data_IF_212634171669
#
_entry.id   IF_212634171669
#
_cell.length_a   1.000
_cell.length_b   1.000
_cell.length_c   1.000
_cell.angle_alpha   90.00
_cell.angle_beta   90.00
_cell.angle_gamma   90.00
#
_symmetry.space_group_name_H-M   'P 1'
#
loop_
_entity.id
_entity.type
_entity.pdbx_description
1 polymer ?
#
# COMPACT_ATOMS: atom_id res chain seq x y z
N UNK A 1 14.95 0.95 -10.92
CA UNK A 1 13.97 0.93 -11.27
C UNK A 1 13.51 0.76 -12.53
N UNK A 2 13.00 0.46 -13.10
CA UNK A 2 13.09 -0.22 -14.92
C UNK A 2 12.20 0.96 -15.49
N UNK A 3 12.48 1.66 -16.59
CA UNK A 3 11.39 2.77 -16.90
C UNK A 3 10.62 2.10 -17.56
N UNK A 4 10.49 1.24 -18.28
CA UNK A 4 9.25 0.54 -18.63
C UNK A 4 8.22 -0.05 -17.42
N UNK A 5 8.50 -0.18 -16.39
CA UNK A 5 7.44 -0.39 -15.35
C UNK A 5 6.71 0.56 -14.87
N UNK A 6 7.78 2.10 -14.61
CA UNK A 6 7.04 3.25 -14.39
C UNK A 6 5.99 3.62 -15.74
N UNK A 7 6.46 3.20 -17.11
CA UNK A 7 5.41 3.55 -18.31
C UNK A 7 4.16 3.05 -18.46
N UNK A 8 4.43 1.48 -17.63
CA UNK A 8 3.17 0.71 -17.42
C UNK A 8 1.83 1.07 -16.46
N UNK A 9 2.93 1.50 -15.13
CA UNK A 9 2.11 1.73 -13.92
C UNK A 9 1.64 3.00 -13.80
N UNK A 10 1.96 4.04 -15.08
CA UNK A 10 1.51 5.40 -15.28
C UNK A 10 0.10 5.42 -16.15
N UNK A 11 0.49 4.42 -17.67
CA UNK A 11 -0.67 3.61 -18.10
C UNK A 11 -2.28 3.69 -17.40
N UNK A 12 -1.63 2.34 -16.69
CA UNK A 12 -3.16 2.46 -15.34
C UNK A 12 -3.48 2.92 -14.73
N UNK A 13 -2.73 4.14 -14.17
CA UNK A 13 -3.40 5.27 -13.13
C UNK A 13 -3.87 5.87 -13.98
N UNK A 14 -3.91 6.47 -15.14
CA UNK A 14 -4.66 7.00 -16.41
C UNK A 14 -5.91 6.66 -16.68
N UNK A 15 -5.60 5.40 -16.60
CA UNK A 15 -6.70 4.69 -17.22
C UNK A 15 -8.05 4.31 -15.86
N UNK A 16 -7.32 4.43 -14.54
CA UNK A 16 -8.35 4.23 -14.17
C UNK A 16 -8.93 6.00 -12.95
N UNK A 17 -8.05 6.87 -14.06
CA UNK A 17 -8.43 8.32 -13.43
C UNK A 17 -9.92 8.71 -14.33
N UNK A 18 -9.58 8.08 -15.78
CA UNK A 18 -10.93 7.64 -16.58
C UNK A 18 -12.35 7.55 -15.93
N UNK A 19 -12.36 6.21 -15.25
CA UNK A 19 -13.05 5.07 -14.38
C UNK A 19 -13.66 6.49 -13.40
N UNK A 20 -13.17 7.23 -12.60
CA UNK A 20 -13.37 7.86 -11.76
C UNK A 20 -12.90 9.29 -11.88
N UNK A 21 -13.15 10.25 -12.34
CA UNK A 21 -12.66 11.60 -12.36
C UNK A 21 -12.56 12.79 -11.49
N UNK A 22 -13.64 12.15 -10.59
CA UNK A 22 -13.72 12.93 -8.78
C UNK A 22 -12.96 12.37 -7.96
N UNK A 23 -12.49 11.11 -8.32
CA UNK A 23 -11.75 10.43 -7.26
C UNK A 23 -12.58 10.38 -6.07
N UNK A 24 -14.00 10.00 -5.96
CA UNK A 24 -15.23 9.86 -5.37
C UNK A 24 -15.78 8.09 -5.41
N UNK A 25 -15.11 7.13 -6.28
CA UNK A 25 -15.63 6.14 -5.99
C UNK A 25 -14.66 4.97 -4.81
N UNK A 26 -15.27 4.56 -3.96
CA UNK A 26 -15.34 4.13 -2.91
C UNK A 26 -14.65 2.44 -3.43
N UNK A 27 -13.12 2.58 -3.19
CA UNK A 27 -12.31 1.55 -3.55
C UNK A 27 -12.94 0.59 -3.05
N UNK A 28 -13.80 -0.74 -4.19
CA UNK A 28 -14.06 -1.88 -3.41
C UNK A 28 -12.95 -2.90 -3.81
N UNK A 29 -12.59 -3.58 -2.57
CA UNK A 29 -11.91 -4.56 -3.25
C UNK A 29 -11.94 -6.34 -3.33
N UNK A 30 -12.18 -6.32 -4.77
CA UNK A 30 -12.00 -7.38 -5.13
C UNK A 30 -10.79 -8.52 -4.91
N UNK A 31 -11.06 -9.32 -4.44
CA UNK A 31 -10.16 -10.58 -4.47
C UNK A 31 -9.82 -11.22 -5.90
N UNK A 32 -8.47 -10.64 -6.57
CA UNK A 32 -8.10 -11.14 -7.61
C UNK A 32 -8.60 -12.90 -8.07
N UNK A 33 -8.47 -13.19 -9.10
CA UNK A 33 -8.09 -14.75 -9.45
C UNK A 33 -6.74 -14.85 -9.62
N UNK A 34 -6.53 -16.00 -8.75
CA UNK A 34 -4.92 -16.55 -8.67
C UNK A 34 -4.80 -17.75 -9.67
N UNK A 35 -3.82 -17.29 -10.77
CA UNK A 35 -3.67 -18.01 -11.76
C UNK A 35 -2.24 -19.16 -10.72
N UNK A 36 -2.62 -19.96 -10.20
CA UNK A 36 -1.61 -21.55 -9.92
C UNK A 36 -0.80 -22.08 -10.87
N UNK A 37 -1.09 -21.74 -11.89
CA UNK A 37 0.10 -22.05 -13.40
C UNK A 37 0.76 -20.98 -13.69
N UNK A 38 1.24 -19.82 -12.99
CA UNK A 38 1.97 -18.13 -13.22
C UNK A 38 3.32 -18.80 -13.26
N UNK A 39 4.09 -18.83 -13.55
CA UNK A 39 5.88 -19.01 -13.63
C UNK A 39 6.46 -18.13 -13.07
N UNK A 40 5.82 -16.97 -13.01
CA UNK A 40 6.75 -16.00 -11.98
C UNK A 40 5.38 -15.13 -11.24
N UNK A 41 5.88 -14.51 -10.43
CA UNK A 41 5.10 -13.20 -9.72
C UNK A 41 3.94 -12.95 -10.40
N UNK A 42 4.46 -11.88 -11.19
CA UNK A 42 3.69 -10.84 -11.95
C UNK A 42 2.13 -11.48 -13.14
N UNK A 43 2.42 -12.55 -13.37
CA UNK A 43 1.69 -13.75 -13.74
C UNK A 43 0.40 -14.43 -13.38
N UNK A 44 0.92 -14.21 -11.91
CA UNK A 44 -0.21 -14.61 -10.38
C UNK A 44 -1.50 -14.07 -10.55
N UNK A 45 -1.51 -13.03 -10.88
CA UNK A 45 -2.90 -12.10 -11.18
C UNK A 45 -3.02 -11.56 -12.30
N UNK A 46 -3.80 -12.06 -13.06
CA UNK A 46 -4.48 -11.26 -14.13
C UNK A 46 -4.72 -9.87 -14.00
N UNK A 47 -3.25 -8.59 -13.94
CA UNK A 47 -3.74 -7.41 -13.54
C UNK A 47 -4.55 -6.99 -14.98
N UNK A 48 -5.02 -7.45 -16.53
CA UNK A 48 -5.81 -6.67 -17.23
C UNK A 48 -7.37 -7.10 -16.42
N UNK A 49 -7.22 -7.76 -16.00
CA UNK A 49 -8.84 -8.56 -15.62
C UNK A 49 -9.12 -7.74 -14.06
N UNK A 50 -8.01 -6.99 -13.43
CA UNK A 50 -8.24 -6.59 -12.31
C UNK A 50 -8.67 -4.80 -12.63
N UNK A 51 -9.91 -4.45 -12.37
CA UNK A 51 -10.26 -2.80 -12.15
C UNK A 51 -8.91 -2.29 -11.12
N UNK A 52 -8.27 -1.46 -11.77
CA UNK A 52 -7.00 -0.55 -10.91
C UNK A 52 -8.03 0.65 -10.48
N UNK A 53 -7.74 0.98 -8.85
CA UNK A 53 -8.38 1.58 -8.67
C UNK A 53 -7.35 2.95 -8.18
N UNK A 54 -7.65 4.48 -8.32
CA UNK A 54 -6.77 5.77 -8.61
C UNK A 54 -6.38 5.42 -7.15
N UNK A 55 -5.05 5.56 -7.11
CA UNK A 55 -3.99 5.69 -5.27
C UNK A 55 -5.26 7.39 -4.53
N UNK A 56 -5.54 6.99 -3.62
CA UNK A 56 -5.69 7.95 -2.91
C UNK A 56 -4.76 9.22 -2.98
N UNK A 57 -3.50 9.28 -3.13
CA UNK A 57 -2.13 9.87 -3.29
C UNK A 57 -2.14 10.72 -4.52
N UNK A 58 -3.08 10.63 -5.62
CA UNK A 58 -2.70 10.78 -6.47
C UNK A 58 -4.38 11.27 -7.02
N UNK A 59 -5.25 11.37 -6.01
CA UNK A 59 -6.23 11.85 -6.61
C UNK A 59 -6.34 13.68 -6.72
N UNK A 60 -5.40 14.34 -6.19
CA UNK A 60 -4.77 15.96 -6.86
C UNK A 60 -4.51 15.63 -7.54
N UNK A 61 -3.93 14.74 -8.67
CA UNK A 61 -2.98 15.07 -9.79
C UNK A 61 -3.52 14.73 -10.61
N UNK A 62 -3.38 15.58 -11.83
CA UNK A 62 -3.72 15.61 -13.66
C UNK A 62 -2.90 14.37 -14.11
N UNK A 63 -3.93 13.96 -14.77
CA UNK A 63 -2.88 12.74 -16.05
C UNK A 63 -2.33 13.43 -16.89
N UNK A 64 -2.28 15.21 -17.09
CA UNK A 64 -1.02 15.79 -17.60
C UNK A 64 -0.05 16.05 -16.57
N UNK A 65 -0.28 16.25 -16.08
CA UNK A 65 0.89 16.31 -14.76
C UNK A 65 2.04 14.96 -14.90
N UNK A 66 1.18 13.34 -14.46
CA UNK A 66 1.63 12.04 -14.58
C UNK A 66 2.32 12.28 -15.94
N UNK A 67 1.54 12.15 -17.16
CA UNK A 67 2.66 12.30 -18.09
C UNK A 67 3.68 12.64 -17.84
N UNK A 68 3.28 13.98 -17.80
CA UNK A 68 5.29 15.11 -17.57
C UNK A 68 5.97 14.03 -17.13
N UNK A 69 5.97 13.51 -15.96
CA UNK A 69 7.19 13.42 -14.69
C UNK A 69 6.94 11.49 -15.43
N UNK A 70 7.03 11.10 -16.44
CA UNK A 70 7.18 9.60 -17.02
C UNK A 70 8.19 10.41 -17.92
N UNK A 71 8.01 11.70 -18.76
CA UNK A 71 8.74 12.11 -19.94
C UNK A 71 9.87 12.37 -19.60
N UNK A 72 10.42 13.07 -18.94
CA UNK A 72 11.16 14.22 -18.32
C UNK A 72 12.15 13.66 -17.75
N UNK A 73 12.23 12.71 -16.99
CA UNK A 73 13.18 11.40 -15.78
C UNK A 73 13.12 12.21 -14.54
N UNK A 74 12.17 13.22 -14.28
CA UNK A 74 12.33 14.34 -13.59
C UNK A 74 12.12 13.36 -12.25
N UNK A 75 12.41 13.31 -11.19
CA UNK A 75 12.42 13.49 -9.83
C UNK A 75 10.77 13.57 -9.39
N UNK A 76 9.68 12.83 -8.75
CA UNK A 76 9.06 13.41 -8.06
C UNK A 76 8.56 14.28 -7.65
N UNK A 77 8.52 14.95 -7.69
CA UNK A 77 8.15 16.52 -6.28
C UNK A 77 8.02 15.56 -5.31
N UNK A 78 8.07 15.98 -4.01
CA UNK A 78 8.39 15.08 -2.75
C UNK A 78 7.01 16.08 -2.45
N UNK A 79 6.23 16.63 -2.96
CA UNK A 79 4.63 17.25 -2.85
C UNK A 79 3.91 16.30 -3.30
N UNK A 80 4.24 15.09 -3.93
CA UNK A 80 3.56 14.17 -4.69
C UNK A 80 3.44 12.90 -3.70
N UNK A 81 4.74 12.40 -3.00
CA UNK A 81 4.91 11.85 -2.24
C UNK A 81 4.64 11.55 -1.25
N UNK A 82 3.02 11.61 -0.40
CA UNK A 82 2.81 11.27 1.00
C UNK A 82 4.10 10.97 1.59
N UNK A 83 4.69 11.82 2.43
CA UNK A 83 5.55 11.13 3.11
C UNK A 83 4.80 10.01 4.40
N UNK A 84 4.65 8.93 3.84
CA UNK A 84 4.83 7.97 4.99
C UNK A 84 5.71 7.85 5.85
N UNK A 85 5.14 7.93 7.44
CA UNK A 85 6.40 7.58 8.39
C UNK A 85 6.66 5.87 8.10
N UNK A 86 6.79 5.41 7.26
CA UNK A 86 7.35 3.89 6.35
C UNK A 86 8.25 3.74 7.36
N UNK A 87 9.92 4.57 7.77
CA UNK A 87 10.79 4.09 8.11
C UNK A 87 10.58 4.37 9.93
N UNK A 88 10.04 4.78 10.64
CA UNK A 88 9.72 4.80 11.88
C UNK A 88 9.75 3.16 12.77
N UNK A 89 10.19 3.15 13.90
CA UNK A 89 10.80 1.77 14.50
C UNK A 89 9.14 1.68 15.01
N UNK A 90 8.25 2.35 15.23
CA UNK A 90 6.83 2.12 15.17
C UNK A 90 6.51 1.22 14.14
N UNK A 91 6.40 1.74 13.31
CA UNK A 91 6.12 0.95 11.64
C UNK A 91 6.40 -0.74 11.41
N UNK A 92 7.99 -0.61 12.31
CA UNK A 92 8.61 -2.00 11.99
C UNK A 92 8.27 -3.11 13.12
N UNK A 93 7.57 -2.64 14.20
CA UNK A 93 7.29 -3.19 15.53
C UNK A 93 6.19 -3.64 14.94
N UNK A 94 5.14 -2.60 14.36
CA UNK A 94 3.82 -3.51 14.01
C UNK A 94 4.06 -4.91 12.74
N UNK A 95 4.71 -3.98 12.08
CA UNK A 95 4.72 -5.50 11.00
C UNK A 95 5.34 -6.76 11.42
N UNK A 96 6.28 -6.57 12.32
CA UNK A 96 6.58 -7.66 13.21
C UNK A 96 5.34 -8.14 13.82
N UNK A 97 4.52 -7.68 14.31
CA UNK A 97 3.64 -8.41 15.36
C UNK A 97 2.82 -8.80 14.50
N UNK A 98 2.14 -8.38 13.49
CA UNK A 98 0.67 -9.32 12.30
C UNK A 98 1.28 -10.24 12.32
N UNK A 99 2.66 -11.00 11.75
CA UNK A 99 2.72 -12.24 11.63
C UNK A 99 2.67 -13.61 12.97
N UNK A 100 2.74 -12.43 13.99
CA UNK A 100 2.52 -13.34 15.45
C UNK A 100 1.17 -13.51 15.68
N UNK A 101 0.29 -12.66 15.75
CA UNK A 101 -0.88 -12.25 15.69
C UNK A 101 -1.91 -13.84 15.18
N UNK A 102 -2.04 -14.69 13.99
CA UNK A 102 -2.47 -15.65 13.61
C UNK A 102 -2.24 -17.32 14.44
N UNK A 103 -0.51 -17.18 14.92
CA UNK A 103 -0.02 -17.90 15.98
C UNK A 103 -0.63 -17.83 17.01
N UNK A 104 -1.44 -16.76 17.76
CA UNK A 104 -1.60 -16.56 19.03
C UNK A 104 -3.43 -16.83 19.29
N UNK A 105 -3.84 -16.56 17.98
CA UNK A 105 -5.11 -16.14 18.07
C UNK A 105 -5.80 -16.74 16.86
N UNK A 106 -7.15 -17.63 17.46
CA UNK A 106 -8.15 -17.63 15.91
C UNK A 106 -9.01 -16.67 15.64
N UNK A 107 -9.37 -16.86 14.35
CA UNK A 107 -10.44 -15.96 14.18
C UNK A 107 -9.86 -14.57 13.63
N UNK A 108 -10.56 -13.48 12.70
CA UNK A 108 -10.08 -12.34 12.25
C UNK A 108 -10.27 -11.16 12.79
N UNK A 109 -11.29 -11.46 13.82
CA UNK A 109 -11.65 -9.93 14.77
C UNK A 109 -10.86 -10.61 16.09
N UNK A 110 -10.43 -11.93 16.91
CA UNK A 110 -9.30 -12.23 18.03
C UNK A 110 -8.21 -11.49 17.39
N UNK A 111 -7.38 -11.69 16.28
CA UNK A 111 -6.52 -11.29 15.54
C UNK A 111 -5.92 -9.98 15.10
N UNK A 112 -7.75 -8.98 14.65
CA UNK A 112 -6.94 -7.37 15.00
C UNK A 112 -7.07 -7.21 16.03
N UNK A 113 -8.11 -7.68 17.40
CA UNK A 113 -7.96 -6.86 18.05
C UNK A 113 -6.87 -7.06 19.67
N UNK A 114 -6.30 -8.40 18.78
CA UNK A 114 -4.79 -8.72 19.35
C UNK A 114 -3.48 -7.45 18.36
N UNK A 115 -3.89 -7.19 17.35
CA UNK A 115 -3.11 -6.67 16.75
C UNK A 115 -3.27 -5.37 17.48
N UNK A 116 -4.15 -4.80 17.38
CA UNK A 116 -4.73 -2.94 18.16
C UNK A 116 -3.99 -3.10 19.16
N UNK A 117 -4.44 -4.50 20.06
CA UNK A 117 -4.20 -3.84 21.54
C UNK A 117 -2.89 -4.16 22.17
N UNK A 118 -2.02 -4.85 21.65
CA UNK A 118 0.06 -5.01 22.10
C UNK A 118 0.62 -3.47 21.91
N UNK A 119 0.14 -2.64 20.94
CA UNK A 119 0.95 -1.53 21.47
C UNK A 119 0.52 -0.46 21.77
N UNK A 120 -1.14 -0.62 22.52
CA UNK A 120 -1.75 -0.16 24.13
C UNK A 120 -0.76 -0.67 24.97
N UNK A 121 -1.16 -1.63 24.84
CA UNK A 121 -0.27 -2.04 26.14
C UNK A 121 1.47 -2.24 26.87
N UNK A 122 1.76 -1.98 25.78
CA UNK A 122 3.26 -1.38 25.83
C UNK A 122 3.54 0.17 26.29
N UNK A 123 2.19 0.85 25.94
CA UNK A 123 2.31 2.39 26.52
C UNK A 123 2.37 1.85 27.84
N UNK A 124 1.20 1.02 28.28
CA UNK A 124 1.06 0.86 29.81
C UNK A 124 2.15 0.89 30.50
N UNK A 125 3.17 -0.40 29.63
CA UNK A 125 4.45 -0.73 30.35
C UNK A 125 5.26 0.71 31.10
N UNK A 126 5.69 0.54 32.00
CA UNK A 126 6.36 1.55 32.97
C UNK A 126 8.02 1.82 32.31
N UNK A 127 8.09 2.67 32.05
CA UNK A 127 9.80 3.08 31.19
C UNK A 127 10.60 2.64 32.56
N UNK A 128 11.14 1.53 32.38
CA UNK A 128 12.10 0.78 33.51
C UNK A 128 13.40 1.75 33.39
N UNK A 129 13.64 2.38 33.86
CA UNK A 129 15.09 3.35 33.79
C UNK A 129 15.86 1.83 33.72
N UNK A 130 16.93 2.19 32.86
CA UNK A 130 18.36 1.16 33.01
C UNK A 130 18.97 1.12 34.02
N UNK A 131 19.41 -0.25 34.35
CA UNK A 131 19.89 0.12 35.70
C UNK A 131 21.56 0.75 35.33
N UNK A 132 22.21 1.77 36.51
CA UNK A 132 23.05 2.74 36.10
C UNK A 132 24.21 1.33 36.32
#
# INVERSE_FOLDING_TARGET
MRGHIRTLAARRIIKAMEIDPDGNCVRRFIIPVVNFRATDYVGLIDWQACNATLPTVLRHMSSHELLKMLQDDVPMDDRYLIKFPSHTQAVERIVKLVPKAPRKRVGLQNRDGFIRAAPESRKQMSHLESKK
#
